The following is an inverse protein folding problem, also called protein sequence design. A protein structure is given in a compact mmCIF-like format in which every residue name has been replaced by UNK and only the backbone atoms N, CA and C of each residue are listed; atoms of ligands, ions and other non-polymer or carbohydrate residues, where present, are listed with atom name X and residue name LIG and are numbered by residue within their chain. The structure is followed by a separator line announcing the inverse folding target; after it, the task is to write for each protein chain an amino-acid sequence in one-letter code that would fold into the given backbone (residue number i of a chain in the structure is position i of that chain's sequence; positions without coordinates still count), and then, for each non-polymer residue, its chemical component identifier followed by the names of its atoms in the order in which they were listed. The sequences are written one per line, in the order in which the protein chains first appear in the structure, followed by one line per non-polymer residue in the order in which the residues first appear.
data_IF_089219952743
#
_entry.id   IF_089219952743
#
_cell.length_a   1.000
_cell.length_b   1.000
_cell.length_c   1.000
_cell.angle_alpha   90.00
_cell.angle_beta   90.00
_cell.angle_gamma   90.00
#
_symmetry.space_group_name_H-M   'P 1'
#
loop_
_entity.id
_entity.type
_entity.pdbx_description
1 polymer ?
#
# COMPACT_ATOMS: atom_id res chain seq x y z
N UNK A 1 19.16 57.62 -40.30
CA UNK A 1 19.28 56.15 -41.11
C UNK A 1 19.35 54.72 -40.30
N UNK A 2 18.04 54.24 -40.98
CA UNK A 2 17.14 52.91 -39.99
C UNK A 2 17.60 51.46 -40.85
N UNK A 3 18.34 50.81 -40.58
CA UNK A 3 17.89 49.41 -40.86
C UNK A 3 17.41 48.45 -40.48
N UNK A 4 16.15 48.15 -41.03
CA UNK A 4 15.08 46.59 -40.92
C UNK A 4 15.16 45.76 -41.22
N UNK A 5 15.41 44.62 -40.78
CA UNK A 5 15.80 43.42 -40.97
C UNK A 5 14.59 42.76 -41.38
N UNK A 6 14.92 42.29 -42.76
CA UNK A 6 13.27 41.22 -43.03
C UNK A 6 13.75 40.32 -42.81
N UNK A 7 12.57 39.35 -42.15
CA UNK A 7 13.33 37.69 -42.19
C UNK A 7 12.10 36.87 -42.93
N UNK A 8 12.45 36.20 -43.72
CA UNK A 8 11.96 35.79 -44.98
C UNK A 8 11.18 34.13 -44.16
N UNK A 9 9.99 34.04 -43.69
CA UNK A 9 9.52 32.43 -43.04
C UNK A 9 9.53 31.67 -44.38
N UNK A 10 10.13 30.91 -44.23
CA UNK A 10 10.26 29.52 -44.93
C UNK A 10 8.75 28.56 -44.69
N UNK A 11 7.85 28.10 -44.66
CA UNK A 11 6.99 27.47 -44.65
C UNK A 11 7.18 25.87 -45.28
N UNK A 12 7.44 25.13 -44.16
CA UNK A 12 8.23 23.42 -44.65
C UNK A 12 6.49 23.18 -43.71
N UNK A 13 5.50 22.20 -45.07
CA UNK A 13 4.46 21.31 -44.81
C UNK A 13 5.10 19.89 -45.24
N UNK A 14 5.31 19.48 -43.57
CA UNK A 14 5.03 18.39 -43.02
C UNK A 14 3.72 17.36 -42.57
N UNK A 15 3.38 16.84 -43.65
CA UNK A 15 2.01 15.95 -43.15
C UNK A 15 2.93 14.75 -43.15
N UNK A 16 2.70 14.63 -41.55
CA UNK A 16 2.97 12.89 -40.96
C UNK A 16 1.99 12.63 -41.02
N UNK A 17 1.27 11.68 -41.61
CA UNK A 17 -0.01 10.91 -40.99
C UNK A 17 0.70 9.68 -39.87
N UNK A 18 0.80 10.24 -38.37
CA UNK A 18 0.79 9.29 -37.47
C UNK A 18 -0.27 8.25 -37.11
N UNK A 19 -0.83 7.11 -36.92
CA UNK A 19 -1.51 6.15 -37.21
C UNK A 19 -1.02 5.87 -35.44
N UNK A 20 -1.47 6.20 -34.46
CA UNK A 20 -1.69 5.94 -33.12
C UNK A 20 -2.85 4.48 -32.86
N UNK A 21 -1.79 3.48 -33.06
CA UNK A 21 -3.08 2.52 -32.52
C UNK A 21 -3.10 2.53 -31.36
N UNK A 22 -4.29 3.53 -30.26
CA UNK A 22 -4.07 3.53 -28.93
C UNK A 22 -4.28 2.32 -28.41
N UNK A 23 -3.67 1.05 -28.22
CA UNK A 23 -3.91 -0.40 -27.42
C UNK A 23 -3.94 0.25 -26.26
N UNK A 24 -5.05 0.44 -25.98
CA UNK A 24 -5.74 0.94 -24.28
C UNK A 24 -5.56 -0.31 -23.50
N UNK A 25 -4.57 -1.13 -22.89
CA UNK A 25 -3.86 -1.98 -22.38
C UNK A 25 -4.61 -1.78 -20.41
N UNK A 26 -6.09 -1.73 -20.42
CA UNK A 26 -6.82 -1.73 -19.18
C UNK A 26 -6.00 -2.65 -18.62
N UNK A 27 -4.60 -2.60 -17.31
CA UNK A 27 -4.36 -3.19 -16.46
C UNK A 27 -5.49 -3.05 -15.33
N UNK A 28 -6.24 -4.00 -15.14
CA UNK A 28 -6.74 -3.99 -14.05
C UNK A 28 -5.77 -5.07 -13.06
N UNK A 29 -5.56 -3.64 -12.31
CA UNK A 29 -4.65 -4.37 -10.78
C UNK A 29 -5.87 -5.08 -10.02
N UNK A 30 -5.97 -6.48 -9.69
CA UNK A 30 -7.00 -6.76 -8.95
C UNK A 30 -6.22 -6.67 -7.52
N UNK A 31 -6.72 -5.23 -6.60
CA UNK A 31 -6.39 -4.62 -5.07
C UNK A 31 -6.75 -6.59 -4.41
N UNK A 32 -5.21 -7.08 -4.48
CA UNK A 32 -5.48 -8.20 -3.70
C UNK A 32 -5.40 -7.58 -1.90
N UNK A 33 -6.57 -7.00 -1.46
CA UNK A 33 -7.16 -6.24 -0.01
C UNK A 33 -6.90 -7.88 0.68
N UNK A 34 -5.37 -7.88 1.26
CA UNK A 34 -4.93 -8.76 2.49
C UNK A 34 -6.78 -8.33 3.47
N UNK A 35 -7.64 -8.88 3.70
CA UNK A 35 -8.46 -8.30 4.55
C UNK A 35 -8.26 -8.52 5.80
N UNK A 36 -8.06 -7.57 6.92
CA UNK A 36 -6.94 -7.54 8.08
C UNK A 36 -8.34 -7.82 8.92
N UNK A 37 -8.40 -8.43 9.53
CA UNK A 37 -8.95 -9.54 10.80
C UNK A 37 -8.95 -10.51 10.66
N UNK A 38 -8.37 -11.52 10.13
CA UNK A 38 -8.64 -13.05 10.27
C UNK A 38 -7.57 -13.93 10.78
N UNK A 39 -7.41 -15.01 11.52
CA UNK A 39 -6.55 -15.33 12.04
C UNK A 39 -5.79 -16.82 11.69
N UNK A 40 -4.56 -17.65 11.53
CA UNK A 40 -4.15 -18.86 10.89
C UNK A 40 -4.55 -19.45 13.00
N UNK A 41 -5.32 -20.55 13.24
CA UNK A 41 -5.21 -21.27 14.00
C UNK A 41 -5.02 -22.75 13.50
N UNK A 42 -3.99 -22.43 12.61
CA UNK A 42 -3.13 -24.12 12.47
C UNK A 42 -3.97 -24.99 11.47
N UNK A 43 -5.34 -24.28 10.92
CA UNK A 43 -6.26 -25.73 10.27
C UNK A 43 -5.42 -25.64 8.88
N UNK A 44 -5.05 -26.73 8.44
CA UNK A 44 -4.34 -27.14 7.23
C UNK A 44 -5.78 -28.10 6.29
N UNK A 45 -5.32 -27.61 5.41
CA UNK A 45 -6.03 -28.43 4.64
C UNK A 45 -5.62 -28.93 2.86
N UNK A 46 -5.09 -29.91 2.57
CA UNK A 46 -5.00 -30.32 1.62
C UNK A 46 -5.82 -29.46 -0.27
N UNK A 47 -5.58 -29.30 -1.15
CA UNK A 47 -6.81 -28.31 -1.77
C UNK A 47 -6.30 -29.25 -3.35
N UNK A 48 -5.83 -30.45 -3.22
CA UNK A 48 -5.20 -30.86 -4.80
C UNK A 48 -3.92 -30.72 -5.37
N UNK A 49 -3.43 -29.49 -4.61
CA UNK A 49 -2.58 -29.13 -5.60
C UNK A 49 -1.10 -29.23 -4.17
N UNK A 50 -1.36 -28.59 -3.00
CA UNK A 50 -0.86 -28.42 -1.67
C UNK A 50 -1.67 -27.59 -0.54
N UNK A 51 -0.83 -27.78 0.59
CA UNK A 51 -1.48 -27.68 2.03
C UNK A 51 -1.66 -26.24 1.99
N UNK A 52 -2.77 -25.64 2.69
CA UNK A 52 -3.16 -24.18 2.41
C UNK A 52 -3.52 -23.57 3.94
N UNK A 53 -3.44 -23.32 4.37
CA UNK A 53 -3.53 -22.49 5.95
C UNK A 53 -5.27 -22.17 5.50
N UNK A 54 -6.04 -21.85 6.56
CA UNK A 54 -7.46 -21.62 6.33
C UNK A 54 -7.54 -20.70 7.61
N UNK A 55 -8.39 -19.45 7.44
CA UNK A 55 -8.73 -18.59 7.84
C UNK A 55 -9.78 -18.87 8.86
N UNK A 56 -9.03 -18.19 10.06
CA UNK A 56 -10.40 -18.52 11.18
C UNK A 56 -10.48 -16.87 11.62
N UNK A 57 -11.83 -16.83 12.11
CA UNK A 57 -12.35 -15.32 12.65
C UNK A 57 -11.91 -15.28 14.13
N UNK A 58 -11.27 -13.77 14.70
CA UNK A 58 -10.82 -13.94 15.83
C UNK A 58 -12.08 -14.99 16.76
N UNK A 59 -11.86 -15.23 18.07
CA UNK A 59 -12.56 -15.25 19.34
C UNK A 59 -13.26 -14.38 19.05
N UNK A 60 -14.35 -14.67 19.53
CA UNK A 60 -15.59 -13.43 19.67
C UNK A 60 -16.37 -13.15 18.71
N UNK A 61 -16.03 -13.33 17.22
CA UNK A 61 -16.00 -12.38 16.35
C UNK A 61 -16.93 -13.69 15.24
N UNK A 62 -18.07 -14.59 16.46
CA UNK A 62 -18.02 -15.73 15.90
C UNK A 62 -19.60 -15.36 14.57
N UNK A 63 -19.23 -14.82 13.18
CA UNK A 63 -20.17 -15.07 11.95
C UNK A 63 -20.50 -15.98 11.24
N UNK A 64 -19.41 -17.07 11.16
CA UNK A 64 -19.38 -18.00 10.19
C UNK A 64 -20.11 -19.13 10.86
N UNK A 65 -20.98 -19.89 9.96
CA UNK A 65 -21.85 -20.97 10.11
C UNK A 65 -21.14 -22.20 10.22
N UNK A 66 -19.90 -22.33 9.51
CA UNK A 66 -18.79 -23.35 10.19
C UNK A 66 -17.78 -22.79 11.22
N UNK A 67 -17.60 -24.10 12.15
CA UNK A 67 -17.14 -23.72 13.57
C UNK A 67 -16.22 -24.98 13.41
N UNK A 68 -15.30 -24.20 14.51
CA UNK A 68 -14.63 -25.72 14.78
C UNK A 68 -14.24 -25.30 16.43
N UNK A 69 -13.72 -26.31 17.04
CA UNK A 69 -13.16 -26.06 18.64
C UNK A 69 -11.53 -26.45 18.74
N UNK A 70 -11.23 -25.96 19.02
CA UNK A 70 -9.35 -25.81 19.68
C UNK A 70 -8.92 -25.02 21.19
N UNK A 71 -8.63 -26.07 21.72
CA UNK A 71 -8.27 -25.74 22.88
C UNK A 71 -9.15 -25.29 24.21
N UNK A 72 -10.07 -25.70 24.10
CA UNK A 72 -11.51 -25.06 24.61
C UNK A 72 -12.00 -23.65 24.16
N UNK A 73 -11.57 -22.99 22.91
CA UNK A 73 -12.42 -22.21 22.53
C UNK A 73 -12.93 -22.47 20.81
N UNK A 74 -14.24 -21.75 20.53
CA UNK A 74 -14.71 -21.65 19.67
C UNK A 74 -14.24 -21.03 18.30
N UNK A 75 -13.82 -21.25 17.23
CA UNK A 75 -13.71 -20.48 16.23
C UNK A 75 -14.89 -20.65 14.85
N UNK A 76 -14.70 -19.52 14.38
CA UNK A 76 -15.85 -19.71 13.29
C UNK A 76 -14.90 -19.56 11.93
N UNK A 77 -14.65 -20.36 10.77
CA UNK A 77 -14.13 -21.05 9.56
C UNK A 77 -14.33 -19.74 8.54
N UNK A 78 -14.10 -18.92 8.46
CA UNK A 78 -14.14 -18.20 7.06
C UNK A 78 -14.77 -18.73 5.74
N UNK A 79 -15.85 -18.51 5.14
CA UNK A 79 -16.23 -18.92 3.83
C UNK A 79 -16.36 -17.81 2.83
N UNK A 80 -15.96 -17.91 1.93
CA UNK A 80 -16.00 -17.36 0.58
C UNK A 80 -16.92 -18.11 -0.27
N UNK A 81 -17.80 -17.26 -1.32
CA UNK A 81 -18.02 -17.56 -2.67
C UNK A 81 -16.64 -18.58 -3.29
N UNK A 82 -17.15 -19.53 -4.32
CA UNK A 82 -16.12 -20.43 -5.16
C UNK A 82 -15.59 -18.99 -6.18
N UNK A 83 -14.75 -19.19 -6.43
CA UNK A 83 -14.09 -18.91 -7.17
C UNK A 83 -13.63 -17.48 -7.05
N UNK A 84 -13.70 -17.15 -5.26
CA UNK A 84 -12.80 -15.76 -5.02
C UNK A 84 -11.19 -16.18 -4.98
N UNK A 85 -10.46 -15.35 -4.81
CA UNK A 85 -8.94 -14.89 -4.85
C UNK A 85 -8.25 -16.03 -3.96
N UNK A 86 -9.17 -15.72 -2.37
CA UNK A 86 -9.07 -16.45 -1.83
C UNK A 86 -9.80 -17.96 -1.04
N UNK A 87 -10.37 -18.41 -2.13
CA UNK A 87 -10.89 -20.08 -2.50
C UNK A 87 -10.03 -20.54 -2.21
N UNK A 88 -9.94 -21.49 -1.49
CA UNK A 88 -8.83 -23.14 -1.33
C UNK A 88 -9.45 -23.93 -2.28
N UNK A 89 -10.84 -24.24 -2.88
CA UNK A 89 -10.97 -24.93 -3.58
C UNK A 89 -11.64 -26.27 -2.67
N UNK A 90 -11.87 -25.75 -1.36
CA UNK A 90 -12.38 -26.98 -0.71
C UNK A 90 -14.21 -26.81 -0.11
N UNK A 91 -15.04 -27.01 -1.04
CA UNK A 91 -16.31 -26.66 -0.80
C UNK A 91 -17.30 -27.15 0.42
N UNK A 92 -17.91 -26.10 0.73
CA UNK A 92 -19.05 -26.74 2.08
C UNK A 92 -20.16 -26.04 1.74
N UNK A 93 -21.32 -26.67 1.83
CA UNK A 93 -22.60 -26.83 1.85
C UNK A 93 -23.15 -26.15 2.90
N UNK A 94 -23.97 -25.24 2.95
CA UNK A 94 -24.89 -24.16 3.52
C UNK A 94 -25.98 -24.35 3.30
N UNK A 95 -26.64 -23.52 4.26
CA UNK A 95 -28.14 -23.08 3.62
C UNK A 95 -27.92 -21.98 2.97
N UNK A 96 -27.63 -21.18 2.36
CA UNK A 96 -26.94 -19.88 1.36
C UNK A 96 -26.43 -20.88 0.14
N UNK A 97 -26.36 -21.72 -0.39
CA UNK A 97 -25.56 -23.10 -1.49
C UNK A 97 -23.88 -23.06 -0.84
N UNK A 98 -23.25 -23.77 -1.97
CA UNK A 98 -22.04 -24.02 -1.85
C UNK A 98 -21.01 -23.03 -1.45
N UNK A 99 -20.25 -22.83 -0.30
CA UNK A 99 -19.66 -21.82 -0.09
C UNK A 99 -18.02 -22.71 -0.40
N UNK A 100 -17.08 -22.07 -0.11
CA UNK A 100 -15.43 -22.52 0.00
C UNK A 100 -14.74 -22.14 1.58
N UNK A 101 -13.87 -23.08 1.59
CA UNK A 101 -13.08 -22.59 2.77
C UNK A 101 -12.16 -21.28 2.28
N UNK A 102 -12.06 -20.40 3.49
CA UNK A 102 -11.13 -18.95 2.75
C UNK A 102 -9.31 -19.60 3.10
N UNK A 103 -8.62 -19.10 2.19
CA UNK A 103 -7.14 -19.51 2.68
C UNK A 103 -6.84 -18.20 3.52
N UNK A 104 -6.09 -18.47 4.10
CA UNK A 104 -5.34 -17.37 5.39
C UNK A 104 -4.30 -17.18 4.82
N UNK A 105 -4.39 -15.82 4.25
CA UNK A 105 -3.12 -14.84 4.14
C UNK A 105 -2.39 -14.39 4.58
N UNK A 106 -1.12 -14.77 5.34
CA UNK A 106 -0.21 -14.34 5.96
C UNK A 106 0.24 -12.93 5.66
N UNK A 107 -0.30 -11.88 6.33
CA UNK A 107 0.58 -10.83 6.07
C UNK A 107 1.85 -10.49 7.00
N UNK A 108 3.22 -10.03 7.01
CA UNK A 108 4.35 -10.11 7.94
C UNK A 108 3.29 -8.55 7.98
N UNK A 109 4.10 -7.56 9.32
CA UNK A 109 3.90 -6.65 9.75
C UNK A 109 4.72 -5.88 9.59
N UNK A 110 4.60 -4.17 9.28
CA UNK A 110 5.71 -3.45 9.43
C UNK A 110 5.28 -2.30 10.17
N UNK A 111 6.45 -2.16 10.86
CA UNK A 111 5.86 -1.38 12.50
C UNK A 111 6.80 -0.01 11.35
N UNK A 112 5.52 1.09 11.65
CA UNK A 112 5.88 2.52 10.70
C UNK A 112 6.83 3.16 12.08
N UNK A 113 7.85 4.21 12.01
CA UNK A 113 7.81 5.30 12.55
C UNK A 113 8.17 6.52 11.39
N UNK A 114 7.82 7.96 11.62
CA UNK A 114 7.87 8.97 11.13
C UNK A 114 8.83 10.10 11.82
N UNK A 115 9.76 10.46 11.48
CA UNK A 115 10.20 11.80 11.76
C UNK A 115 9.93 12.81 10.89
N UNK A 116 9.47 13.89 11.08
CA UNK A 116 9.40 15.08 10.17
C UNK A 116 10.08 16.15 10.65
N UNK A 117 10.93 16.73 9.82
CA UNK A 117 12.14 17.91 9.73
C UNK A 117 11.54 19.10 8.77
N UNK A 118 11.90 20.42 9.01
CA UNK A 118 12.39 21.70 8.19
C UNK A 118 13.06 22.28 8.38
N UNK A 119 13.77 23.14 7.02
CA UNK A 119 14.44 24.02 6.39
C UNK A 119 14.27 24.90 5.97
N UNK A 120 14.39 26.34 6.57
CA UNK A 120 13.90 27.49 5.89
C UNK A 120 15.21 27.33 5.17
N UNK A 121 14.32 28.31 3.28
CA UNK A 121 14.94 28.41 2.47
C UNK A 121 15.41 30.17 2.19
N UNK A 122 14.17 30.68 2.28
CA UNK A 122 14.35 32.08 2.28
C UNK A 122 12.94 32.73 2.92
N UNK A 123 13.65 33.92 3.67
CA UNK A 123 12.74 34.62 4.44
C UNK A 123 11.30 33.95 5.63
N UNK A 124 9.82 33.59 5.13
CA UNK A 124 9.32 32.59 5.85
C UNK A 124 8.82 31.09 4.94
N UNK A 125 9.64 31.36 3.77
CA UNK A 125 9.72 29.75 3.54
C UNK A 125 10.87 28.50 3.93
N UNK A 126 10.32 27.45 3.98
CA UNK A 126 10.35 26.15 4.52
C UNK A 126 10.16 24.63 3.14
N UNK A 127 11.22 23.91 3.17
CA UNK A 127 11.56 22.69 2.95
C UNK A 127 10.97 21.65 3.77
N UNK A 128 10.01 20.75 3.72
CA UNK A 128 9.51 19.85 5.07
C UNK A 128 9.88 18.72 4.40
N UNK A 129 10.88 17.73 5.28
CA UNK A 129 11.09 16.34 4.80
C UNK A 129 10.72 15.03 6.04
N UNK A 130 10.25 13.99 5.01
CA UNK A 130 9.56 13.16 5.87
C UNK A 130 10.79 12.36 5.87
N UNK A 131 11.13 11.61 7.06
CA UNK A 131 12.06 10.20 6.94
C UNK A 131 11.24 9.17 7.55
N UNK A 132 10.51 7.96 6.83
CA UNK A 132 10.20 6.83 7.20
C UNK A 132 11.05 6.03 7.88
N UNK A 133 10.77 5.67 8.94
CA UNK A 133 11.77 4.08 9.03
C UNK A 133 10.74 2.92 9.72
N UNK A 134 10.94 1.75 8.70
CA UNK A 134 10.18 0.78 8.63
C UNK A 134 10.65 -0.28 9.41
N UNK A 135 10.52 -0.79 10.46
CA UNK A 135 10.81 -2.11 11.22
C UNK A 135 9.73 -3.67 11.12
N UNK A 136 10.24 -4.65 11.23
CA UNK A 136 10.06 -5.92 11.26
C UNK A 136 9.04 -5.92 12.97
N UNK A 137 7.87 -6.17 12.66
CA UNK A 137 6.84 -6.18 14.05
C UNK A 137 6.69 -5.45 14.94
N UNK A 138 7.75 -4.12 15.21
CA UNK A 138 8.07 -3.97 16.56
C UNK A 138 8.67 -2.75 16.21
N UNK A 139 9.07 -1.35 16.84
CA UNK A 139 9.54 -0.25 16.84
C UNK A 139 11.07 -0.22 16.87
N UNK A 140 11.58 -1.53 17.61
CA UNK A 140 12.72 -2.00 17.91
C UNK A 140 13.30 -3.18 17.00
N UNK A 141 12.19 -3.50 15.64
CA UNK A 141 12.70 -4.72 15.34
C UNK A 141 13.57 -4.17 14.32
N UNK A 142 14.20 -6.00 13.76
CA UNK A 142 14.73 -5.59 12.63
C UNK A 142 14.48 -4.70 11.76
N UNK A 143 15.67 -3.90 10.73
CA UNK A 143 15.16 -2.88 9.81
C UNK A 143 14.61 -3.55 8.08
N UNK A 144 13.53 -3.43 7.84
CA UNK A 144 13.09 -4.11 6.68
C UNK A 144 13.73 -3.21 5.50
N UNK A 145 14.88 -3.82 4.63
CA UNK A 145 15.13 -3.63 3.32
C UNK A 145 14.65 -3.44 2.07
N UNK A 146 15.08 -2.53 1.38
CA UNK A 146 14.18 -2.60 0.03
C UNK A 146 12.76 -2.67 -0.18
N UNK A 147 12.05 -2.62 0.80
CA UNK A 147 10.76 -2.09 0.52
C UNK A 147 10.24 -1.15 -0.32
N UNK A 148 9.40 -0.92 -0.96
CA UNK A 148 8.98 0.15 -1.79
C UNK A 148 7.50 0.61 -0.84
N UNK A 149 8.03 1.96 -0.10
CA UNK A 149 6.73 2.87 0.22
C UNK A 149 6.20 3.55 -0.44
N UNK A 150 4.95 3.54 -0.61
CA UNK A 150 3.97 4.79 -0.65
C UNK A 150 3.33 5.59 0.08
N UNK A 151 3.64 7.01 0.22
CA UNK A 151 3.16 7.89 1.08
C UNK A 151 2.15 9.05 0.41
N UNK A 152 1.50 9.53 1.27
CA UNK A 152 0.72 10.95 0.78
C UNK A 152 1.29 12.52 1.87
N UNK A 153 1.10 13.54 1.43
CA UNK A 153 1.37 14.65 1.94
C UNK A 153 0.41 15.42 2.04
N UNK A 154 -0.54 16.14 2.81
CA UNK A 154 -0.94 16.69 2.77
C UNK A 154 -0.88 18.65 3.65
N UNK A 155 -2.10 18.92 3.93
CA UNK A 155 -2.25 20.46 4.42
C UNK A 155 -1.77 21.46 3.50
N UNK A 156 -0.94 22.33 3.79
CA UNK A 156 -0.35 23.19 2.69
C UNK A 156 0.75 22.69 1.45
N UNK A 157 0.77 21.41 0.99
CA UNK A 157 1.23 20.41 0.24
C UNK A 157 0.70 19.61 -0.30
N UNK A 158 0.55 19.26 -1.01
CA UNK A 158 -0.46 17.83 -1.44
C UNK A 158 0.71 17.35 -2.64
N UNK A 159 0.72 15.79 -2.42
CA UNK A 159 1.09 14.31 -3.57
C UNK A 159 1.50 13.13 -2.51
N UNK A 160 0.85 12.40 -3.85
CA UNK A 160 1.92 11.14 -3.45
C UNK A 160 2.87 10.83 -4.10
N UNK A 161 3.67 10.23 -3.16
CA UNK A 161 5.21 10.30 -3.52
C UNK A 161 5.37 8.71 -3.18
N UNK A 162 6.36 7.91 -4.01
CA UNK A 162 6.99 6.59 -3.40
C UNK A 162 8.35 6.38 -4.12
N UNK A 163 9.48 5.62 -3.27
CA UNK A 163 10.64 5.50 -2.36
C UNK A 163 10.85 4.15 -1.69
N UNK A 164 12.02 3.93 -1.98
CA UNK A 164 12.60 2.26 -1.21
C UNK A 164 13.13 2.74 -0.23
N UNK A 165 13.41 1.70 1.09
CA UNK A 165 13.89 1.93 1.91
C UNK A 165 15.79 1.31 1.98
N UNK A 166 16.34 1.95 2.69
CA UNK A 166 17.72 1.86 2.16
C UNK A 166 18.12 0.27 3.60
N UNK A 167 19.31 0.38 3.59
CA UNK A 167 19.96 -0.58 4.59
C UNK A 167 19.40 -0.54 6.14
N UNK A 168 19.02 1.02 6.56
CA UNK A 168 18.56 1.06 7.57
C UNK A 168 17.07 1.30 7.69
N UNK A 169 17.19 0.34 7.11
CA UNK A 169 14.81 0.17 6.84
C UNK A 169 14.12 1.88 6.76
N UNK A 170 15.34 2.98 5.97
CA UNK A 170 14.92 4.11 5.91
C UNK A 170 14.59 4.83 4.57
N UNK A 171 13.57 5.47 4.43
CA UNK A 171 13.46 6.36 3.11
C UNK A 171 12.86 7.39 3.50
N UNK A 172 13.53 8.84 2.90
CA UNK A 172 13.58 10.01 3.08
C UNK A 172 12.52 10.93 1.94
N UNK A 173 11.65 11.45 2.19
CA UNK A 173 10.83 12.12 1.05
C UNK A 173 11.11 13.44 1.23
N UNK A 174 11.50 14.28 0.59
CA UNK A 174 12.09 16.13 0.16
C UNK A 174 10.88 16.13 -0.56
N UNK A 175 9.39 16.66 0.44
CA UNK A 175 7.77 16.81 -0.32
C UNK A 175 7.92 18.37 -0.81
N UNK A 176 8.42 19.19 -0.29
CA UNK A 176 7.37 20.51 -0.35
C UNK A 176 8.31 21.15 -1.12
N UNK A 177 8.40 22.10 -2.39
CA UNK A 177 8.91 22.81 -3.18
C UNK A 177 9.29 24.35 -2.25
N UNK A 178 8.11 24.95 -1.54
CA UNK A 178 8.35 25.80 -0.69
C UNK A 178 7.04 25.65 0.38
N UNK A 179 6.88 25.97 1.77
CA UNK A 179 5.94 26.19 2.36
C UNK A 179 6.19 26.96 3.13
N UNK A 180 5.21 28.17 3.60
CA UNK A 180 5.04 29.46 4.41
C UNK A 180 4.83 29.26 5.89
N UNK A 181 5.23 29.62 6.19
CA UNK A 181 5.51 29.66 7.64
C UNK A 181 3.64 30.44 8.18
N UNK A 182 3.21 29.44 9.89
CA UNK A 182 1.60 29.53 9.89
C UNK A 182 0.97 28.21 9.48
N UNK A 183 1.82 27.74 8.21
CA UNK A 183 1.18 26.52 7.59
C UNK A 183 1.39 25.32 8.43
N UNK A 184 0.71 23.95 8.47
CA UNK A 184 0.99 22.81 8.41
C UNK A 184 1.32 22.41 7.15
N UNK A 185 1.83 20.99 7.60
CA UNK A 185 2.47 20.11 6.55
C UNK A 185 1.86 18.40 7.36
N UNK A 186 1.40 17.47 6.46
CA UNK A 186 1.03 15.99 7.19
C UNK A 186 1.96 15.17 5.86
N UNK A 187 2.25 14.18 6.46
CA UNK A 187 2.39 12.41 5.59
C UNK A 187 2.38 11.62 5.84
N UNK A 188 1.35 11.03 5.34
CA UNK A 188 1.09 9.59 5.50
C UNK A 188 1.68 8.45 5.01
N UNK A 189 1.49 7.31 5.75
CA UNK A 189 2.17 6.36 4.75
C UNK A 189 0.55 5.47 4.14
N UNK A 190 0.78 5.17 2.91
CA UNK A 190 -0.35 4.43 2.05
C UNK A 190 0.02 3.02 1.93
N UNK A 191 0.68 2.61 1.81
CA UNK A 191 1.32 0.91 1.76
C UNK A 191 2.65 0.64 1.27
N UNK A 192 2.99 -0.32 2.07
CA UNK A 192 4.35 -0.85 2.27
C UNK A 192 4.00 -2.04 1.64
N UNK A 193 5.25 -2.81 0.25
CA UNK A 193 5.48 -3.79 -0.91
C UNK A 193 6.75 -4.32 -0.75
N UNK A 194 6.98 -5.25 -0.95
CA UNK A 194 8.02 -6.38 -1.10
C UNK A 194 7.48 -6.96 -1.87
N UNK A 195 8.17 -7.48 -3.12
CA UNK A 195 7.80 -8.56 -4.09
C UNK A 195 6.87 -8.76 -4.32
N UNK A 196 5.62 -7.82 -4.11
CA UNK A 196 4.15 -7.64 -4.60
C UNK A 196 3.37 -8.14 -3.50
N UNK A 197 4.53 -8.63 -2.27
CA UNK A 197 3.66 -8.83 -0.83
C UNK A 197 3.47 -7.42 0.12
N UNK A 198 2.01 -7.19 0.06
CA UNK A 198 1.87 -6.24 1.25
C UNK A 198 1.61 -6.61 2.56
N UNK A 199 2.65 -5.70 3.13
CA UNK A 199 2.53 -5.43 4.30
C UNK A 199 1.19 -5.20 5.72
N UNK A 200 0.77 -5.70 6.65
CA UNK A 200 0.05 -5.03 7.44
C UNK A 200 0.82 -3.59 7.99
N UNK A 201 0.24 -2.23 8.19
CA UNK A 201 0.94 -0.92 8.75
C UNK A 201 0.79 -1.01 10.09
N UNK A 202 1.71 -1.21 11.10
CA UNK A 202 1.66 -1.41 12.79
C UNK A 202 2.21 0.48 13.01
N UNK A 203 1.71 1.17 13.82
CA UNK A 203 3.06 1.74 14.72
C UNK A 203 1.92 3.56 14.26
N UNK A 204 2.80 4.85 13.81
CA UNK A 204 2.66 6.01 13.73
C UNK A 204 2.96 5.86 12.02
N UNK A 205 1.39 5.75 11.46
CA UNK A 205 1.52 5.68 9.70
C UNK A 205 1.05 7.43 9.75
N UNK A 206 0.83 8.43 10.28
CA UNK A 206 0.63 9.87 10.23
C UNK A 206 1.18 10.75 11.30
N UNK A 207 1.80 11.62 10.81
CA UNK A 207 2.69 12.71 11.12
C UNK A 207 2.44 14.19 10.70
N UNK A 208 2.43 15.49 11.37
CA UNK A 208 2.02 16.38 11.21
C UNK A 208 3.23 17.46 12.05
N UNK A 209 3.60 18.52 10.79
CA UNK A 209 4.31 19.55 11.62
C UNK A 209 3.93 21.04 10.99
N UNK A 210 4.21 21.50 12.13
CA UNK A 210 4.01 23.22 11.33
C UNK A 210 5.27 23.86 11.45
N UNK A 211 5.09 25.25 10.61
CA UNK A 211 6.13 25.52 9.36
C UNK A 211 6.12 27.13 10.38
#
# INVERSE_FOLDING_TARGET
MRRTKSYKRISVLLISVLFTVSFLSIFYTEEISAEKGFQDIGLRVYNGTQIVAIAAEPAGTLTSPLRIAKNGAIYGIVLVEPGDANDSGVRIQTSSGIKALRKYVFLPTAYVSIGMSKRRVFETWYIVTATVTVTENTVSGPPIVGVTLRGTWGGAWGGTVSGTTNANGQVSFVGTQWVESGSWVSFTVNKITIDSIEYELAGVSSRSIGI
#
